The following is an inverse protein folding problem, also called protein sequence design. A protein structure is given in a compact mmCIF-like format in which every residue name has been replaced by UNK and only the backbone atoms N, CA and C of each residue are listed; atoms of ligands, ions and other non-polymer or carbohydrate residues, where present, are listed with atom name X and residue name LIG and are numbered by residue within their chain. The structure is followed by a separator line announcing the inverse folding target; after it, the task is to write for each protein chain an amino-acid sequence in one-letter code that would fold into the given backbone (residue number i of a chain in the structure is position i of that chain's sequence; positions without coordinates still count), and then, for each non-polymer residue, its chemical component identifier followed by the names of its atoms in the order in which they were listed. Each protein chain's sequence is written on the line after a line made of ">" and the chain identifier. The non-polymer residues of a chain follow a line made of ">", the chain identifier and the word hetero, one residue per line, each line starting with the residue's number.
data_IF_451497402119
#
_entry.id   IF_451497402119
#
_cell.length_a   1.000
_cell.length_b   1.000
_cell.length_c   1.000
_cell.angle_alpha   90.00
_cell.angle_beta   90.00
_cell.angle_gamma   90.00
#
_symmetry.space_group_name_H-M   'P 1'
#
loop_
_entity.id
_entity.type
_entity.pdbx_description
1 polymer ?
#
# COMPACT_ATOMS: atom_id res chain seq x y z
N UNK A 1 9.89 2.62 -23.03
CA UNK A 1 9.55 1.62 -22.39
C UNK A 1 8.70 0.74 -23.74
N UNK A 2 8.60 -0.66 -24.10
CA UNK A 2 8.17 -1.29 -24.60
C UNK A 2 6.76 -1.97 -24.22
N UNK A 3 5.74 -1.40 -24.57
CA UNK A 3 4.43 -2.21 -24.43
C UNK A 3 4.03 -2.94 -25.63
N UNK A 4 3.99 -4.26 -24.94
CA UNK A 4 3.52 -5.85 -25.38
C UNK A 4 2.52 -6.43 -24.64
N UNK A 5 1.59 -6.70 -26.14
CA UNK A 5 0.42 -7.05 -25.95
C UNK A 5 0.34 -8.43 -25.29
N UNK A 6 -0.64 -8.61 -24.79
CA UNK A 6 -0.80 -10.26 -24.37
C UNK A 6 -0.66 -10.93 -25.33
N UNK A 7 -0.75 -11.03 -25.99
CA UNK A 7 -0.97 -11.87 -26.99
C UNK A 7 0.44 -12.00 -27.63
N UNK A 8 1.28 -10.76 -27.76
CA UNK A 8 2.70 -11.02 -27.73
C UNK A 8 3.79 -11.48 -27.16
N UNK A 9 3.62 -11.17 -25.68
CA UNK A 9 3.86 -11.57 -24.58
C UNK A 9 4.58 -13.28 -24.47
N UNK A 10 3.02 -13.86 -24.67
CA UNK A 10 2.68 -15.51 -24.94
C UNK A 10 3.65 -15.73 -25.90
N UNK A 11 3.18 -15.43 -27.64
CA UNK A 11 4.21 -15.44 -28.43
C UNK A 11 6.02 -15.79 -28.21
N UNK A 12 6.54 -15.26 -27.37
CA UNK A 12 7.67 -14.59 -27.06
C UNK A 12 8.03 -15.90 -26.24
N UNK A 13 6.93 -15.60 -25.00
CA UNK A 13 7.30 -16.67 -23.95
C UNK A 13 7.54 -18.75 -24.56
N UNK A 14 7.01 -18.70 -25.96
CA UNK A 14 6.68 -19.79 -26.30
C UNK A 14 8.50 -20.70 -27.29
N UNK A 15 9.25 -18.78 -27.27
CA UNK A 15 10.50 -19.50 -27.57
C UNK A 15 11.33 -19.08 -26.82
N UNK A 16 11.56 -19.47 -25.20
CA UNK A 16 11.79 -19.60 -24.32
C UNK A 16 12.07 -20.45 -23.61
N UNK A 17 13.33 -21.26 -23.21
CA UNK A 17 13.33 -22.86 -22.76
C UNK A 17 12.74 -23.10 -21.30
N UNK A 18 11.90 -24.20 -20.79
CA UNK A 18 11.61 -23.85 -19.97
C UNK A 18 11.55 -23.54 -18.38
N UNK A 19 13.29 -23.84 -18.76
CA UNK A 19 14.19 -23.22 -17.36
C UNK A 19 14.08 -21.91 -17.10
N UNK A 20 14.72 -21.22 -18.06
CA UNK A 20 14.64 -19.65 -18.64
C UNK A 20 13.16 -19.28 -18.10
N UNK A 21 12.29 -19.50 -18.61
CA UNK A 21 10.87 -18.95 -18.28
C UNK A 21 10.17 -19.29 -17.13
N UNK A 22 10.88 -20.33 -16.50
CA UNK A 22 10.80 -20.64 -14.81
C UNK A 22 11.73 -19.79 -13.86
N UNK A 23 12.67 -19.48 -14.49
CA UNK A 23 13.65 -18.11 -13.71
C UNK A 23 12.97 -16.99 -13.96
N UNK A 24 12.38 -16.59 -15.20
CA UNK A 24 11.95 -15.37 -15.54
C UNK A 24 10.37 -14.91 -14.85
N UNK A 25 9.72 -16.54 -14.65
CA UNK A 25 8.20 -16.29 -14.08
C UNK A 25 8.64 -16.14 -12.30
N UNK A 26 9.59 -16.53 -11.93
CA UNK A 26 9.88 -16.17 -10.34
C UNK A 26 9.77 -14.75 -10.48
N UNK A 27 9.09 -13.98 -10.29
CA UNK A 27 9.09 -12.53 -9.80
C UNK A 27 9.45 -12.56 -8.34
N UNK A 28 10.47 -12.67 -7.82
CA UNK A 28 11.15 -12.38 -6.35
C UNK A 28 9.96 -11.02 -6.11
N UNK A 29 9.33 -11.29 -5.43
CA UNK A 29 8.37 -9.86 -4.84
C UNK A 29 9.97 -9.69 -3.73
N UNK A 30 9.62 -8.27 -3.59
CA UNK A 30 10.85 -7.81 -3.31
C UNK A 30 10.69 -8.44 -1.76
N UNK A 31 11.67 -9.25 -0.78
CA UNK A 31 11.82 -9.44 0.63
C UNK A 31 11.19 -8.39 1.42
N UNK A 32 10.17 -8.57 2.11
CA UNK A 32 9.29 -7.73 3.58
C UNK A 32 8.08 -7.31 2.50
N UNK A 33 7.32 -7.31 1.57
CA UNK A 33 5.86 -6.67 1.13
C UNK A 33 4.99 -7.60 1.87
N UNK A 34 4.58 -7.41 3.33
CA UNK A 34 3.03 -8.53 3.51
C UNK A 34 2.32 -7.98 2.60
N UNK A 35 1.58 -9.21 2.20
CA UNK A 35 0.22 -8.40 1.95
C UNK A 35 -0.76 -7.81 3.08
N UNK A 36 -0.59 -6.48 3.23
CA UNK A 36 -1.45 -5.86 4.17
C UNK A 36 -2.84 -5.97 3.28
N UNK A 37 -4.05 -6.73 3.77
CA UNK A 37 -5.17 -6.42 3.42
C UNK A 37 -5.96 -5.12 3.40
N UNK A 38 -5.90 -4.34 2.79
CA UNK A 38 -6.22 -2.94 2.95
C UNK A 38 -7.78 -3.40 2.27
N UNK A 39 -8.37 -3.28 3.88
CA UNK A 39 -10.41 -3.78 3.63
C UNK A 39 -10.97 -2.43 4.31
N UNK A 40 -10.77 -1.39 5.05
CA UNK A 40 -11.30 -0.85 5.78
C UNK A 40 -9.96 0.79 5.45
N UNK A 41 -10.93 2.15 5.49
CA UNK A 41 -9.87 3.43 5.81
C UNK A 41 -8.80 3.32 6.91
N UNK A 42 -9.58 2.81 7.93
CA UNK A 42 -8.34 2.58 9.10
C UNK A 42 -7.37 1.56 8.80
N UNK A 43 -7.52 0.61 8.09
CA UNK A 43 -6.44 -0.02 7.84
C UNK A 43 -5.68 0.84 6.66
N UNK A 44 -6.08 1.30 5.48
CA UNK A 44 -5.64 2.91 4.81
C UNK A 44 -4.53 3.78 5.13
N UNK A 45 -4.99 4.05 6.15
CA UNK A 45 -4.20 5.11 7.18
C UNK A 45 -3.16 4.67 7.74
N UNK A 46 -3.15 3.52 8.44
CA UNK A 46 -2.15 2.95 8.98
C UNK A 46 -1.21 2.52 7.96
N UNK A 47 -1.37 1.84 6.72
CA UNK A 47 -0.66 1.79 5.46
C UNK A 47 0.33 3.42 5.13
N UNK A 48 -0.88 4.53 4.78
CA UNK A 48 -0.20 6.03 4.63
C UNK A 48 0.72 6.42 6.14
N UNK A 49 0.70 5.52 6.84
CA UNK A 49 1.92 6.18 8.01
C UNK A 49 3.30 6.40 7.47
N UNK A 50 3.38 8.25 7.66
CA UNK A 50 5.05 8.08 7.74
C UNK A 50 5.31 7.77 8.27
N UNK A 51 6.91 6.83 7.64
CA UNK A 51 7.94 6.20 7.98
C UNK A 51 9.09 6.25 7.69
N UNK A 52 10.06 6.77 7.76
CA UNK A 52 11.68 7.53 8.01
C UNK A 52 12.55 5.60 6.74
N UNK A 53 11.76 4.39 6.51
CA UNK A 53 12.27 3.76 5.93
C UNK A 53 10.92 2.85 4.72
N UNK A 54 10.01 3.40 4.98
CA UNK A 54 9.46 3.00 3.56
C UNK A 54 8.25 3.57 3.71
N UNK A 55 7.74 4.17 1.48
CA UNK A 55 6.47 4.80 1.43
C UNK A 55 6.02 3.83 0.88
N UNK A 56 4.33 4.03 0.54
CA UNK A 56 3.53 2.77 0.43
C UNK A 56 3.28 2.63 -1.33
N UNK A 57 3.77 1.21 -1.71
CA UNK A 57 3.55 1.46 -3.14
C UNK A 57 1.66 0.93 -3.34
N UNK A 58 1.35 2.25 -3.89
CA UNK A 58 -0.20 2.34 -4.43
C UNK A 58 -0.11 2.92 -5.26
N UNK A 59 -1.34 2.77 -6.24
CA UNK A 59 -1.71 3.25 -7.54
C UNK A 59 -2.78 3.59 -6.99
N UNK A 60 -2.74 5.07 -7.51
CA UNK A 60 -3.78 6.15 -6.72
C UNK A 60 -4.67 6.41 -7.61
N UNK A 61 -4.97 5.63 -9.12
CA UNK A 61 -6.23 5.67 -9.72
C UNK A 61 -6.81 4.37 -9.50
N UNK A 62 -6.37 3.28 -8.91
CA UNK A 62 -7.38 2.36 -8.20
C UNK A 62 -7.59 2.84 -7.10
N UNK A 63 -7.03 3.59 -6.01
CA UNK A 63 -7.05 4.12 -4.97
C UNK A 63 -8.38 4.55 -4.76
N UNK A 64 -8.73 5.69 -5.54
CA UNK A 64 -9.70 6.74 -6.23
C UNK A 64 -10.61 5.57 -6.22
N UNK A 65 -10.96 4.64 -7.20
CA UNK A 65 -11.48 4.61 -7.24
C UNK A 65 -12.25 3.58 -6.49
N UNK A 66 -11.44 2.75 -5.49
CA UNK A 66 -12.06 1.71 -4.65
C UNK A 66 -12.32 2.59 -3.15
N UNK A 67 -12.26 3.74 -3.30
CA UNK A 67 -12.72 4.17 -2.60
C UNK A 67 -14.38 4.46 -2.06
N UNK A 68 -14.43 5.07 -4.18
CA UNK A 68 -15.53 5.64 -4.59
C UNK A 68 -16.70 4.30 -4.56
N UNK A 69 -16.14 2.93 -4.95
CA UNK A 69 -16.91 2.27 -5.24
C UNK A 69 -17.44 0.88 -4.39
N UNK A 70 -16.26 0.77 -3.59
CA UNK A 70 -15.92 0.35 -2.49
C UNK A 70 -16.32 0.21 -1.15
N UNK A 71 -16.07 1.33 -0.78
CA UNK A 71 -16.23 2.47 0.85
C UNK A 71 -17.71 3.37 0.52
N UNK A 72 -17.67 3.61 -0.54
CA UNK A 72 -18.76 4.42 -0.94
C UNK A 72 -18.63 6.30 -0.62
N UNK A 73 -17.13 6.47 -0.67
CA UNK A 73 -17.22 7.48 0.20
C UNK A 73 -16.00 8.48 -1.33
N UNK A 74 -17.71 9.14 -2.08
CA UNK A 74 -17.29 9.74 -3.11
C UNK A 74 -16.15 11.04 -2.57
N UNK A 75 -16.36 11.96 -1.89
CA UNK A 75 -15.76 13.09 -1.32
C UNK A 75 -14.22 12.61 -0.83
N UNK A 76 -14.35 11.54 -0.25
CA UNK A 76 -12.87 11.33 -0.23
C UNK A 76 -11.82 10.41 -0.90
N UNK A 77 -12.64 9.77 -2.18
CA UNK A 77 -12.01 9.82 -3.54
C UNK A 77 -11.35 10.52 -4.10
N UNK A 78 -12.32 11.49 -4.19
CA UNK A 78 -11.94 13.21 -4.96
C UNK A 78 -10.81 13.60 -4.30
N UNK A 79 -10.77 13.36 -2.82
CA UNK A 79 -9.47 14.50 -1.87
C UNK A 79 -8.19 14.07 -2.03
N UNK A 80 -8.33 12.25 -2.36
CA UNK A 80 -7.46 11.60 -2.34
C UNK A 80 -6.57 11.66 -4.12
N UNK A 81 -7.47 12.23 -5.24
CA UNK A 81 -7.14 12.55 -6.41
C UNK A 81 -5.36 12.94 -6.33
N UNK A 82 -4.76 11.87 -7.28
CA UNK A 82 -3.65 12.53 -7.97
C UNK A 82 -3.41 12.87 -8.75
N UNK A 83 -2.62 14.13 -8.71
CA UNK A 83 -1.81 14.79 -10.22
C UNK A 83 -0.52 14.69 -10.27
N UNK A 84 0.00 14.18 -11.14
CA UNK A 84 1.53 14.01 -11.17
C UNK A 84 2.06 15.17 -11.67
N UNK A 85 1.50 16.15 -12.09
CA UNK A 85 2.17 17.71 -12.45
C UNK A 85 2.15 18.59 -11.44
N UNK A 86 1.46 18.08 -9.95
CA UNK A 86 1.01 19.24 -8.91
C UNK A 86 1.94 18.82 -7.74
N UNK A 87 2.21 17.64 -7.49
CA UNK A 87 3.21 17.04 -6.60
C UNK A 87 4.24 16.08 -6.66
N UNK A 88 5.23 15.71 -5.86
CA UNK A 88 5.94 14.49 -5.83
C UNK A 88 5.28 13.25 -4.99
N UNK A 89 5.60 12.40 -5.80
CA UNK A 89 4.42 10.95 -5.28
C UNK A 89 4.67 10.99 -3.77
N UNK A 90 5.69 11.05 -3.06
CA UNK A 90 6.00 10.86 -1.90
C UNK A 90 5.43 12.20 -0.93
N UNK A 91 5.12 13.40 -1.47
CA UNK A 91 3.98 14.17 -1.18
C UNK A 91 3.09 14.27 -1.31
N UNK A 92 2.32 13.66 -2.08
CA UNK A 92 1.32 13.09 -2.46
C UNK A 92 0.66 12.31 -1.13
N UNK A 93 1.37 11.19 -1.21
CA UNK A 93 1.29 10.31 0.25
C UNK A 93 1.46 11.02 1.47
N UNK A 94 2.05 11.56 1.85
CA UNK A 94 2.00 12.52 3.39
C UNK A 94 0.63 13.11 2.80
N UNK A 95 0.35 13.67 2.38
CA UNK A 95 -1.35 14.63 1.90
C UNK A 95 -2.39 13.59 1.67
N UNK A 96 -2.32 12.31 1.16
CA UNK A 96 -3.24 11.07 1.34
C UNK A 96 -3.28 10.70 3.12
N UNK A 97 -2.33 10.77 3.44
CA UNK A 97 -2.52 10.33 5.16
C UNK A 97 -2.82 11.44 5.78
N UNK A 98 -2.87 12.54 5.77
CA UNK A 98 -3.66 13.62 6.55
C UNK A 98 -4.78 13.68 5.95
N UNK A 99 -5.31 13.26 5.25
CA UNK A 99 -6.73 13.47 4.62
C UNK A 99 -7.51 12.31 5.24
N UNK A 100 -6.91 11.22 5.24
CA UNK A 100 -7.55 10.27 6.33
C UNK A 100 -7.72 9.94 7.39
N UNK A 101 -6.86 10.90 8.24
CA UNK A 101 -6.74 11.18 9.79
C UNK A 101 -7.93 12.28 9.81
N UNK A 102 -8.56 13.12 8.90
CA UNK A 102 -9.94 14.10 9.17
C UNK A 102 -10.48 13.36 8.88
N UNK A 103 -10.52 12.21 8.02
CA UNK A 103 -11.94 11.51 7.21
C UNK A 103 -11.94 10.72 8.27
N UNK A 104 -11.67 10.13 9.24
CA UNK A 104 -11.61 9.21 10.57
C UNK A 104 -12.02 9.84 11.79
N UNK A 105 -11.43 11.13 11.72
CA UNK A 105 -12.17 11.52 12.77
C UNK A 105 -13.44 12.09 12.82
N UNK A 106 -13.73 12.48 11.55
CA UNK A 106 -15.49 12.75 11.46
C UNK A 106 -16.50 11.65 11.74
N UNK A 107 -15.56 10.19 11.01
CA UNK A 107 -16.30 8.99 11.63
C UNK A 107 -16.66 9.23 12.82
N UNK A 108 -15.58 9.46 13.98
CA UNK A 108 -16.03 9.31 15.29
C UNK A 108 -16.85 10.18 15.45
N UNK A 109 -16.66 11.19 15.07
CA UNK A 109 -17.21 12.12 15.63
C UNK A 109 -19.17 11.88 15.74
N UNK A 110 -19.22 11.46 14.19
CA UNK A 110 -20.63 11.12 13.60
C UNK A 110 -20.70 9.84 14.49
N UNK A 111 -20.09 8.87 14.81
CA UNK A 111 -20.72 7.98 16.15
C UNK A 111 -20.30 8.06 17.33
N UNK A 112 -20.72 9.29 17.84
CA UNK A 112 -20.24 9.83 18.97
C UNK A 112 -18.98 8.91 19.84
N UNK A 113 -18.00 8.27 19.10
CA UNK A 113 -16.66 7.65 19.74
C UNK A 113 -16.42 8.66 20.21
N UNK A 114 -15.94 8.78 21.43
CA UNK A 114 -14.43 9.23 22.08
C UNK A 114 -13.18 9.25 21.35
N UNK A 115 -12.91 9.64 20.75
CA UNK A 115 -11.31 8.89 20.45
C UNK A 115 -10.24 8.91 21.15
N UNK A 116 -9.85 8.48 22.20
CA UNK A 116 -9.03 8.31 22.87
C UNK A 116 -7.83 9.01 22.48
N UNK A 117 -7.21 10.42 22.31
CA UNK A 117 -6.31 10.44 22.46
C UNK A 117 -5.31 9.67 22.90
N UNK A 118 -4.34 9.17 22.65
CA UNK A 118 -3.35 8.06 23.10
C UNK A 118 -3.88 7.46 23.92
N UNK A 119 -3.55 6.14 23.12
CA UNK A 119 -2.57 5.00 23.76
C UNK A 119 -1.34 4.89 22.25
N UNK A 120 -0.76 5.76 21.75
CA UNK A 120 0.29 5.08 21.03
C UNK A 120 1.87 5.43 21.80
N UNK A 121 1.57 4.35 23.01
CA UNK A 121 2.95 4.06 23.76
C UNK A 121 3.16 2.80 24.37
N UNK A 122 2.48 1.80 23.86
CA UNK A 122 2.26 0.15 24.87
C UNK A 122 2.37 -1.03 23.50
N UNK A 123 1.82 -0.78 22.17
CA UNK A 123 1.42 -1.31 21.18
C UNK A 123 3.13 -1.60 20.04
N UNK A 124 4.05 -1.48 20.61
CA UNK A 124 4.95 -1.64 19.85
C UNK A 124 6.19 -2.37 20.99
N UNK A 125 5.95 -3.01 21.53
CA UNK A 125 6.87 -4.47 22.19
C UNK A 125 7.28 -5.32 20.68
N UNK A 126 8.43 -5.27 20.28
CA UNK A 126 9.32 -5.68 19.11
C UNK A 126 9.36 -7.09 19.61
N UNK A 127 8.30 -7.78 18.45
CA UNK A 127 8.10 -9.82 18.55
C UNK A 127 9.29 -9.79 18.52
N UNK A 128 9.83 -10.39 18.98
CA UNK A 128 10.71 -11.73 18.93
C UNK A 128 11.06 -11.88 17.51
N UNK A 129 11.72 -11.22 16.95
CA UNK A 129 12.49 -12.25 15.21
C UNK A 129 12.62 -13.63 14.99
N UNK A 130 11.96 -14.33 14.62
CA UNK A 130 11.77 -15.60 14.61
C UNK A 130 12.86 -16.02 13.63
N UNK A 131 13.56 -14.65 13.13
CA UNK A 131 14.94 -15.14 11.91
C UNK A 131 16.30 -15.53 13.15
N UNK A 132 16.74 -15.40 13.85
CA UNK A 132 17.89 -14.99 14.49
C UNK A 132 18.10 -16.76 14.64
N UNK A 133 17.76 -17.45 13.71
CA UNK A 133 18.07 -19.31 13.68
C UNK A 133 18.56 -19.60 12.21
N UNK A 134 18.22 -17.99 11.35
CA UNK A 134 19.24 -18.53 9.73
C UNK A 134 19.68 -17.50 9.48
N UNK A 135 20.83 -16.67 10.55
CA UNK A 135 21.92 -15.89 10.07
C UNK A 135 23.06 -16.74 10.71
N UNK A 136 23.53 -17.69 10.35
CA UNK A 136 25.22 -18.50 11.05
C UNK A 136 25.78 -17.35 10.10
N UNK A 137 26.17 -16.36 11.07
CA UNK A 137 27.54 -15.77 10.93
C UNK A 137 28.04 -16.40 12.12
N UNK A 138 29.70 -17.08 11.51
CA UNK A 138 30.44 -17.39 12.30
C UNK A 138 31.21 -16.38 12.87
#
# INVERSE_FOLDING_TARGET
>A
MIQLTGAQAKHYLRQVKFEEAMMASIVIRPRGMAPMLVNSVESLYILFEPNKKSVPGVDFDELELWLANTVGDRELAQAVHYDAGESSFFEHCVKVYHILDARLRQYAEAMNITVPEKTIKEAVAPTPSIYKKYVGIK
#
